data_IF_810865476553
#
_entry.id   IF_810865476553
#
_cell.length_a   1.000
_cell.length_b   1.000
_cell.length_c   1.000
_cell.angle_alpha   90.00
_cell.angle_beta   90.00
_cell.angle_gamma   90.00
#
_symmetry.space_group_name_H-M   'P 1'
#
loop_
_entity.id
_entity.type
_entity.pdbx_description
1 polymer ?
#
# COMPACT_ATOMS: atom_id res chain seq x y z
N UNK A 1 24.09 -14.14 -9.47
CA UNK A 1 23.91 -14.40 -7.81
C UNK A 1 23.41 -12.96 -6.84
N UNK A 2 22.46 -13.64 -6.50
CA UNK A 2 21.47 -12.91 -4.92
C UNK A 2 23.12 -12.26 -4.89
N UNK A 3 22.91 -10.38 -4.69
CA UNK A 3 23.95 -9.57 -4.20
C UNK A 3 23.27 -8.93 -2.38
N UNK A 4 23.68 -8.91 -1.43
CA UNK A 4 23.17 -8.66 -0.34
C UNK A 4 22.44 -7.19 -0.44
N UNK A 5 21.57 -6.49 0.35
CA UNK A 5 20.86 -5.42 0.28
C UNK A 5 20.89 -4.79 1.40
N UNK A 6 20.73 -3.58 1.99
CA UNK A 6 20.47 -3.20 3.56
C UNK A 6 19.23 -2.56 3.16
N UNK A 7 18.49 -2.79 4.24
CA UNK A 7 16.85 -2.10 4.37
C UNK A 7 17.22 -1.85 5.91
N UNK A 8 16.95 -0.54 5.61
CA UNK A 8 16.85 0.58 6.65
C UNK A 8 15.30 0.99 7.55
N UNK A 9 15.10 0.41 8.71
CA UNK A 9 13.99 0.71 9.31
C UNK A 9 13.81 1.65 9.99
N UNK A 10 13.14 2.35 9.83
CA UNK A 10 12.91 3.17 10.89
C UNK A 10 11.56 3.63 11.96
N UNK A 11 11.57 3.21 12.92
CA UNK A 11 10.49 3.16 14.01
C UNK A 11 9.95 4.55 14.38
N UNK A 12 8.85 5.00 13.92
CA UNK A 12 8.44 6.63 14.35
C UNK A 12 8.02 6.95 15.64
N UNK A 13 7.74 6.12 16.06
CA UNK A 13 7.32 6.49 17.55
C UNK A 13 8.03 5.34 18.63
N UNK A 14 8.93 4.80 18.20
CA UNK A 14 10.01 4.03 18.80
C UNK A 14 9.55 2.46 18.99
N UNK A 15 8.51 1.92 18.86
CA UNK A 15 7.96 0.48 18.36
C UNK A 15 7.69 0.37 16.73
N UNK A 16 7.72 -1.72 16.85
CA UNK A 16 7.08 -1.72 15.34
C UNK A 16 5.60 -1.90 15.51
N UNK A 17 4.60 -2.10 16.58
CA UNK A 17 3.56 -1.95 16.41
C UNK A 17 2.54 -0.53 15.82
N UNK A 18 3.63 0.70 15.46
CA UNK A 18 3.05 1.67 15.65
C UNK A 18 3.42 1.89 13.88
N UNK A 19 3.83 3.10 13.47
CA UNK A 19 4.33 3.88 12.29
C UNK A 19 5.57 3.28 12.04
N UNK A 20 5.90 2.30 10.64
CA UNK A 20 7.27 2.15 10.45
C UNK A 20 7.63 2.47 8.69
N UNK A 21 8.95 2.87 8.67
CA UNK A 21 9.45 3.44 7.14
C UNK A 21 10.67 2.64 7.02
N UNK A 22 10.68 2.37 5.74
CA UNK A 22 11.45 1.45 5.50
C UNK A 22 11.99 2.01 3.72
N UNK A 23 13.23 1.79 4.10
CA UNK A 23 14.31 2.47 2.98
C UNK A 23 15.76 1.85 2.83
N UNK A 24 15.98 1.64 1.04
CA UNK A 24 16.64 0.59 0.46
C UNK A 24 17.66 1.62 0.09
N UNK A 25 19.11 1.37 0.14
CA UNK A 25 20.17 1.98 -0.33
C UNK A 25 20.09 1.67 -2.16
N UNK A 26 20.21 2.85 -2.57
CA UNK A 26 19.69 2.84 -4.04
C UNK A 26 18.45 3.50 -5.12
N UNK A 27 17.73 3.07 -3.85
CA UNK A 27 16.06 3.18 -4.25
C UNK A 27 15.60 4.35 -3.93
N UNK A 28 14.69 5.28 -4.93
CA UNK A 28 14.19 6.54 -4.23
C UNK A 28 12.41 6.55 -4.38
N UNK A 29 11.97 5.06 -3.44
CA UNK A 29 11.53 4.93 -3.46
C UNK A 29 11.22 4.50 -1.64
N UNK A 30 10.11 4.65 -1.16
CA UNK A 30 10.19 4.04 0.19
C UNK A 30 8.67 3.68 0.54
N UNK A 31 8.91 2.88 1.40
CA UNK A 31 8.07 1.93 2.05
C UNK A 31 7.48 2.47 3.16
N UNK A 32 6.45 2.12 3.72
CA UNK A 32 5.45 2.88 4.60
C UNK A 32 4.72 1.89 5.50
N UNK A 33 4.73 1.73 6.67
CA UNK A 33 3.88 0.89 7.25
C UNK A 33 3.13 1.58 8.32
N UNK A 34 1.99 1.70 8.37
CA UNK A 34 1.24 2.52 9.15
C UNK A 34 -0.31 1.51 9.96
N UNK A 35 -0.76 1.45 11.31
CA UNK A 35 -1.88 1.16 11.37
C UNK A 35 -3.51 2.03 10.81
N UNK A 36 -4.09 1.10 11.09
CA UNK A 36 -5.44 1.98 10.78
C UNK A 36 -5.95 2.84 11.44
N UNK A 37 -5.49 2.87 13.10
CA UNK A 37 -6.07 3.58 13.55
C UNK A 37 -4.90 4.94 13.81
N UNK A 38 -4.05 4.69 13.42
CA UNK A 38 -3.31 6.01 13.19
C UNK A 38 -3.20 7.01 12.27
N UNK A 39 -4.01 6.34 10.92
CA UNK A 39 -4.14 7.21 9.92
C UNK A 39 -4.50 8.29 9.94
N UNK A 40 -5.81 8.66 10.45
CA UNK A 40 -6.41 9.60 10.47
C UNK A 40 -6.00 11.21 11.25
N UNK A 41 -5.04 10.89 11.94
CA UNK A 41 -3.70 11.30 12.92
C UNK A 41 -2.29 11.73 12.54
N UNK A 42 -2.27 10.75 11.58
CA UNK A 42 -0.70 11.02 10.79
C UNK A 42 -0.85 12.04 9.59
N UNK A 43 0.13 13.33 10.37
CA UNK A 43 0.48 14.72 9.61
C UNK A 43 1.35 14.33 8.87
N UNK A 44 2.32 13.54 7.93
CA UNK A 44 3.16 13.10 7.44
C UNK A 44 2.67 13.36 6.06
N UNK A 45 3.81 14.15 5.26
CA UNK A 45 3.72 14.25 3.83
C UNK A 45 3.94 13.52 3.16
N UNK A 46 4.41 12.14 3.22
CA UNK A 46 5.26 11.04 2.79
C UNK A 46 3.62 10.14 2.23
N UNK A 47 2.95 10.37 3.09
CA UNK A 47 1.55 9.51 2.57
C UNK A 47 0.15 10.15 1.86
N UNK A 48 0.99 11.52 1.59
CA UNK A 48 -0.31 12.25 0.62
C UNK A 48 0.31 12.32 -1.06
N UNK A 49 1.71 11.67 -0.63
CA UNK A 49 1.91 11.56 -2.22
C UNK A 49 1.32 10.61 -2.85
N UNK A 50 1.63 10.16 -4.31
CA UNK A 50 1.30 9.18 -5.52
C UNK A 50 1.68 7.66 -4.68
N UNK A 51 1.10 6.84 -4.91
CA UNK A 51 1.61 5.77 -4.60
C UNK A 51 0.70 4.50 -4.65
N UNK A 52 1.29 2.88 -4.23
CA UNK A 52 0.41 1.58 -4.09
C UNK A 52 1.13 1.46 -2.88
N UNK A 53 -0.41 0.78 -2.25
CA UNK A 53 -0.82 0.64 -1.07
C UNK A 53 -1.62 -0.78 -0.76
N UNK A 54 -1.28 -1.51 0.53
CA UNK A 54 -1.38 -3.06 0.54
C UNK A 54 -2.49 -2.91 1.88
N UNK A 55 -3.84 -2.88 1.83
CA UNK A 55 -4.52 -3.01 2.97
C UNK A 55 -4.60 -4.61 3.58
N UNK A 56 -4.18 -5.01 4.75
CA UNK A 56 -4.17 -6.38 5.19
C UNK A 56 -5.03 -6.36 6.02
N UNK A 57 -6.05 -7.41 5.71
CA UNK A 57 -7.04 -7.49 6.13
C UNK A 57 -7.40 -9.16 7.04
N UNK A 58 -8.60 -9.61 7.61
CA UNK A 58 -8.75 -10.86 7.89
C UNK A 58 -9.84 -10.86 8.23
N UNK A 59 -10.40 -12.07 7.35
CA UNK A 59 -11.58 -12.24 6.88
C UNK A 59 -12.40 -12.62 8.32
N UNK A 60 -14.12 -13.40 8.20
CA UNK A 60 -14.10 -14.32 9.20
C UNK A 60 -13.85 -15.40 9.55
N UNK A 61 -13.64 -16.35 8.28
CA UNK A 61 -13.08 -17.50 8.29
C UNK A 61 -11.67 -17.45 8.63
N UNK A 62 -11.36 -16.86 8.79
CA UNK A 62 -9.68 -16.75 9.30
C UNK A 62 -8.89 -16.15 8.24
N UNK A 63 -9.27 -16.43 7.05
CA UNK A 63 -8.60 -16.21 5.77
C UNK A 63 -7.91 -15.42 5.73
N UNK A 64 -6.51 -14.63 5.83
CA UNK A 64 -5.84 -13.34 5.32
C UNK A 64 -6.05 -12.92 3.84
N UNK A 65 -6.76 -11.84 3.83
CA UNK A 65 -6.87 -11.36 1.99
C UNK A 65 -5.87 -9.68 2.32
N UNK A 66 -5.82 -9.80 1.55
CA UNK A 66 -5.07 -7.93 0.99
C UNK A 66 -6.20 -7.24 0.07
N UNK A 67 -6.60 -6.11 -0.01
CA UNK A 67 -6.84 -5.04 -0.97
C UNK A 67 -5.58 -4.65 -1.33
N UNK A 68 -5.37 -4.43 -2.64
CA UNK A 68 -4.60 -3.52 -3.79
C UNK A 68 -4.83 -2.66 -4.11
N UNK A 69 -4.49 -1.15 -4.26
CA UNK A 69 -5.06 -0.27 -4.12
C UNK A 69 -3.60 1.11 -4.47
N UNK A 70 -3.94 2.01 -6.00
CA UNK A 70 -3.27 3.03 -5.85
C UNK A 70 -4.34 4.43 -5.93
N UNK A 71 -3.38 5.21 -5.45
CA UNK A 71 -4.17 6.76 -5.19
C UNK A 71 -2.74 7.97 -5.42
N UNK A 72 -3.14 8.86 -6.17
CA UNK A 72 -2.23 9.97 -6.42
C UNK A 72 -2.16 11.01 -5.28
N UNK A 73 -3.17 10.25 -4.20
CA UNK A 73 -2.86 11.08 -2.59
C UNK A 73 -3.47 9.44 -1.62
N UNK A 74 -2.15 8.93 -1.38
CA UNK A 74 -2.76 7.85 -0.24
C UNK A 74 -3.10 8.08 0.75
N UNK A 75 -3.07 9.11 1.82
CA UNK A 75 -3.85 9.56 3.16
C UNK A 75 -5.29 9.66 2.46
N UNK A 76 -5.55 10.46 1.67
CA UNK A 76 -7.08 10.83 1.65
C UNK A 76 -7.88 9.35 0.95
N UNK A 77 -7.27 8.62 0.00
CA UNK A 77 -7.79 7.09 -0.32
C UNK A 77 -8.04 6.24 1.33
N UNK A 78 -7.26 5.96 1.85
CA UNK A 78 -6.70 5.23 3.31
C UNK A 78 -7.90 6.05 3.96
N UNK A 79 -7.96 7.48 4.25
CA UNK A 79 -9.30 7.80 4.83
C UNK A 79 -10.73 7.35 4.29
N UNK A 80 -10.61 7.77 2.88
CA UNK A 80 -12.20 7.21 2.17
C UNK A 80 -12.52 5.11 2.94
N UNK A 81 -11.48 4.65 2.68
CA UNK A 81 -11.55 3.47 2.51
C UNK A 81 -11.94 3.11 4.76
N UNK A 82 -11.60 3.79 5.44
CA UNK A 82 -11.99 3.95 6.86
C UNK A 82 -13.80 4.62 6.64
N UNK A 83 -13.97 5.05 6.11
CA UNK A 83 -15.66 6.21 6.01
C UNK A 83 -16.06 5.25 5.32
N UNK A 84 -15.84 4.37 4.48
CA UNK A 84 -16.82 3.26 3.44
C UNK A 84 -17.34 1.96 4.02
N UNK A 85 -16.41 1.49 5.14
CA UNK A 85 -16.27 0.60 5.79
C UNK A 85 -17.48 1.20 6.95
N UNK A 86 -16.95 2.03 7.53
CA UNK A 86 -18.45 2.93 8.74
C UNK A 86 -19.76 2.72 8.06
N UNK A 87 -19.54 2.81 6.72
CA UNK A 87 -20.56 3.80 6.27
C UNK A 87 -21.66 1.95 5.57
N UNK A 88 -20.27 0.92 5.51
CA UNK A 88 -21.39 -0.55 4.98
C UNK A 88 -21.00 -0.09 3.33
N UNK A 89 -20.19 0.62 2.98
CA UNK A 89 -20.32 0.04 1.36
C UNK A 89 -19.04 -0.60 0.57
N UNK A 90 -17.84 -0.65 2.05
CA UNK A 90 -16.95 -1.50 2.06
C UNK A 90 -16.92 -2.40 2.97
N UNK A 91 -16.99 -3.76 2.76
CA UNK A 91 -17.25 -5.11 3.38
C UNK A 91 -16.10 -5.50 4.51
N UNK A 92 -14.84 -5.04 3.97
CA UNK A 92 -13.89 -5.91 4.83
C UNK A 92 -13.26 -4.64 5.44
N UNK A 93 -12.80 -5.32 6.63
CA UNK A 93 -11.74 -4.42 8.02
C UNK A 93 -10.13 -4.49 7.50
N UNK A 94 -9.70 -3.54 7.15
CA UNK A 94 -8.63 -4.11 7.23
C UNK A 94 -7.29 -3.24 8.88
N UNK A 95 -6.46 -3.90 9.01
CA UNK A 95 -5.68 -3.37 10.62
C UNK A 95 -4.61 -2.69 10.30
N UNK A 96 -3.52 -2.86 8.69
CA UNK A 96 -2.33 -2.53 8.95
C UNK A 96 -2.86 -2.19 7.42
N UNK A 97 -2.00 -1.18 7.04
CA UNK A 97 -1.58 -0.77 5.56
C UNK A 97 -0.10 -0.49 5.56
N UNK A 98 0.32 -1.33 4.14
CA UNK A 98 1.91 -1.14 3.74
C UNK A 98 1.82 -0.09 2.46
N UNK A 99 2.28 0.34 2.30
CA UNK A 99 2.37 1.76 1.32
C UNK A 99 3.81 2.01 0.35
N UNK A 100 3.69 1.91 -0.77
CA UNK A 100 4.99 2.47 -1.58
C UNK A 100 5.03 3.84 -1.82
N UNK A 101 5.42 4.77 -1.82
CA UNK A 101 5.46 5.85 -2.45
C UNK A 101 7.41 6.32 -2.66
N UNK A 102 7.55 7.63 -3.65
CA UNK A 102 8.56 7.71 -4.63
C UNK A 102 8.25 9.09 -5.32
N UNK A 103 9.55 9.71 -5.79
CA UNK A 103 9.49 10.67 -5.94
C UNK A 103 9.07 11.11 -7.01
N UNK A 104 9.39 10.32 -7.97
CA UNK A 104 8.26 9.95 -9.69
C UNK A 104 7.14 9.52 -10.28
N UNK A 105 6.91 9.13 -9.29
CA UNK A 105 4.98 8.34 -9.25
C UNK A 105 4.82 9.15 -9.82
N UNK A 106 3.65 9.08 -10.84
CA UNK A 106 2.38 9.68 -11.52
C UNK A 106 1.42 8.58 -12.10
N UNK A 107 0.43 8.88 -12.46
CA UNK A 107 -0.88 8.04 -12.71
C UNK A 107 -0.50 7.18 -13.04
N UNK A 108 0.01 7.44 -14.63
CA UNK A 108 0.48 6.37 -15.01
C UNK A 108 1.24 4.78 -14.31
N UNK A 109 2.06 5.19 -13.80
CA UNK A 109 3.49 4.44 -13.15
C UNK A 109 2.63 3.83 -12.21
N UNK A 110 1.61 4.15 -11.17
CA UNK A 110 1.03 3.75 -9.78
C UNK A 110 0.02 2.46 -10.35
N UNK A 111 -0.63 2.94 -11.44
CA UNK A 111 -1.66 2.34 -11.99
C UNK A 111 -1.59 0.83 -12.57
N UNK A 112 -0.24 1.11 -13.03
CA UNK A 112 1.11 0.09 -14.23
C UNK A 112 1.02 -0.81 -11.83
N UNK A 113 2.05 -0.40 -11.27
CA UNK A 113 1.70 -0.76 -9.86
C UNK A 113 1.28 -2.16 -9.26
N UNK A 114 -0.18 -1.06 -9.43
CA UNK A 114 -1.46 -1.84 -8.98
C UNK A 114 -1.70 -3.26 -9.92
N UNK A 115 -1.71 -2.81 -10.95
CA UNK A 115 -1.90 -4.30 -11.80
C UNK A 115 -0.74 -5.22 -12.01
N UNK A 116 0.24 -4.99 -11.83
CA UNK A 116 1.47 -5.86 -11.50
C UNK A 116 1.72 -6.42 -10.31
N UNK A 117 1.64 -5.93 -8.97
CA UNK A 117 1.08 -6.18 -7.74
C UNK A 117 0.05 -7.16 -7.29
N UNK A 118 -1.31 -6.86 -7.99
CA UNK A 118 -2.25 -7.70 -8.09
C UNK A 118 -2.23 -8.95 -8.85
N UNK A 119 -1.32 -8.90 -9.90
CA UNK A 119 -0.93 -10.16 -10.59
C UNK A 119 0.19 -10.97 -9.64
N UNK A 120 0.74 -10.09 -9.48
CA UNK A 120 2.02 -10.93 -8.23
C UNK A 120 1.36 -11.47 -7.03
N UNK A 121 0.31 -10.88 -6.53
CA UNK A 121 -0.66 -11.41 -5.39
C UNK A 121 -1.16 -12.95 -5.47
N UNK A 122 -1.99 -12.58 -6.84
CA UNK A 122 -2.67 -13.70 -7.26
C UNK A 122 -1.93 -14.75 -7.35
N UNK A 123 -0.71 -14.98 -8.32
CA UNK A 123 -0.29 -15.82 -8.20
C UNK A 123 0.66 -16.40 -7.52
N UNK A 124 1.32 -15.63 -6.33
CA UNK A 124 1.39 -16.18 -5.06
C UNK A 124 0.96 -17.11 -3.96
N UNK A 125 -0.92 -16.41 -4.37
CA UNK A 125 -1.38 -17.49 -4.02
C UNK A 125 -1.69 -17.84 -2.10
N UNK A 126 -0.84 -16.85 -1.27
CA UNK A 126 -0.69 -16.35 0.01
C UNK A 126 -1.79 -15.74 0.64
N UNK A 127 -2.77 -14.39 -0.51
CA UNK A 127 -3.78 -14.03 0.40
C UNK A 127 -4.93 -14.17 -0.93
N UNK A 128 -6.38 -13.94 -0.26
CA UNK A 128 -7.36 -13.46 -1.02
C UNK A 128 -7.21 -12.18 -1.78
N UNK A 129 -6.98 -11.52 -2.72
CA UNK A 129 -7.28 -10.24 -3.32
C UNK A 129 -8.23 -10.20 -3.55
N UNK A 130 -8.88 -8.75 -2.42
CA UNK A 130 -9.87 -8.32 -2.44
C UNK A 130 -9.98 -7.35 -3.86
N UNK A 131 -9.15 -6.63 -4.83
CA UNK A 131 -9.06 -5.92 -5.51
C UNK A 131 -9.70 -6.73 -7.17
N UNK A 132 -10.97 -6.18 -7.52
CA UNK A 132 -11.79 -6.88 -8.16
C UNK A 132 -10.82 -6.15 -9.79
N UNK A 133 -10.91 -4.76 -10.02
CA UNK A 133 -10.62 -4.32 -11.35
C UNK A 133 -9.82 -3.59 -11.15
N UNK A 134 -8.53 -3.91 -12.73
CA UNK A 134 -7.00 -2.81 -12.51
C UNK A 134 -7.08 -2.44 -13.67
N UNK A 135 -6.09 -1.31 -14.02
CA UNK A 135 -6.11 -1.13 -15.46
C UNK A 135 -4.67 -1.67 -16.05
N UNK A 136 -5.24 -3.02 -16.55
CA UNK A 136 -4.40 -3.97 -17.25
C UNK A 136 -3.70 -3.27 -18.40
N UNK A 137 -4.13 -2.75 -19.57
CA UNK A 137 -3.75 -2.11 -20.18
C UNK A 137 -2.84 -0.74 -20.50
N UNK A 138 -2.34 -0.02 -19.07
CA UNK A 138 -1.70 1.26 -19.16
C UNK A 138 -0.36 0.86 -19.93
N UNK A 139 -0.78 1.86 -21.01
CA UNK A 139 0.68 2.32 -21.68
C UNK A 139 1.56 2.99 -21.46
N UNK A 140 2.97 2.46 -20.65
CA UNK A 140 3.79 3.56 -20.67
C UNK A 140 4.42 4.80 -21.74
N UNK A 141 4.32 5.51 -21.81
CA UNK A 141 5.30 5.90 -23.15
C UNK A 141 6.75 6.22 -22.51
N UNK A 142 7.83 5.47 -23.83
CA UNK A 142 8.83 5.83 -23.04
C UNK A 142 9.46 7.28 -22.64
N UNK A 143 10.01 7.77 -21.57
CA UNK A 143 10.45 9.62 -21.78
C UNK A 143 11.52 9.04 -22.69
#
# INVERSE_FOLDING_TARGET
>A
MPYGKSIELFLVNGTADSIVTAELSNWNGKAIKIPRIEVAGCNRDDITQAGVYFLFCKEDDGADSVYIGESENVKERLLQHIRDYQSEKEKYYWTTAVLFVGRDLNKALIRYLENRLVEIAKQCKRYKVLTKNTYQNTVMKES
#
